data_IF_476979962940
#
_entry.id   IF_476979962940
#
_cell.length_a   1.000
_cell.length_b   1.000
_cell.length_c   1.000
_cell.angle_alpha   90.00
_cell.angle_beta   90.00
_cell.angle_gamma   90.00
#
_symmetry.space_group_name_H-M   'P 1'
#
loop_
_entity.id
_entity.type
_entity.pdbx_description
1 polymer ?
#
# COMPACT_ATOMS: atom_id res chain seq x y z
N UNK A 1 -5.00 -31.55 8.13
CA UNK A 1 -3.80 -31.08 8.52
C UNK A 1 -3.12 -30.24 7.62
N UNK A 2 -4.01 -29.34 7.66
CA UNK A 2 -3.02 -27.39 7.43
C UNK A 2 -2.09 -27.35 7.91
N UNK A 3 -0.84 -27.15 6.84
CA UNK A 3 0.20 -27.30 6.71
C UNK A 3 0.50 -25.64 7.62
N UNK A 4 1.26 -25.39 8.67
CA UNK A 4 1.25 -24.23 9.10
C UNK A 4 2.40 -22.99 7.98
N UNK A 5 2.09 -22.39 7.55
CA UNK A 5 2.41 -21.53 6.79
C UNK A 5 3.65 -20.80 7.69
N UNK A 6 4.96 -21.07 7.42
CA UNK A 6 6.10 -20.19 8.13
C UNK A 6 5.76 -18.62 7.78
N UNK A 7 5.57 -18.36 9.13
CA UNK A 7 5.42 -16.66 8.96
C UNK A 7 6.77 -15.82 7.65
N UNK A 8 6.19 -15.30 7.23
CA UNK A 8 6.79 -14.95 5.55
C UNK A 8 7.65 -13.68 6.39
N UNK A 9 8.52 -13.92 5.88
CA UNK A 9 10.43 -12.77 6.28
C UNK A 9 9.63 -11.48 6.15
N UNK A 10 10.21 -10.89 7.07
CA UNK A 10 9.72 -9.49 7.27
C UNK A 10 10.02 -8.43 6.50
N UNK A 11 9.23 -8.02 5.68
CA UNK A 11 9.39 -7.23 3.84
C UNK A 11 9.05 -6.01 4.13
N UNK A 12 9.59 -5.50 3.12
CA UNK A 12 9.22 -3.89 2.79
C UNK A 12 8.58 -3.88 1.73
N UNK A 13 7.62 -2.91 0.92
CA UNK A 13 7.13 -2.78 -0.03
C UNK A 13 6.95 -1.47 -0.57
N UNK A 14 7.38 -0.98 -1.54
CA UNK A 14 6.97 0.25 -2.50
C UNK A 14 5.45 0.63 -2.26
N UNK A 15 5.36 1.68 -1.78
CA UNK A 15 3.76 1.44 -1.51
C UNK A 15 3.04 3.05 -1.98
N UNK A 16 3.93 4.10 -2.42
CA UNK A 16 3.56 5.49 -3.09
C UNK A 16 4.49 5.23 -4.11
N UNK A 17 4.33 6.39 -5.42
CA UNK A 17 5.23 6.28 -6.39
C UNK A 17 4.51 8.40 -6.42
N UNK A 18 5.52 9.15 -6.42
CA UNK A 18 5.24 10.36 -6.66
C UNK A 18 6.25 10.80 -8.07
N UNK A 19 5.57 11.08 -9.27
CA UNK A 19 6.27 11.58 -10.34
C UNK A 19 7.58 12.53 -10.21
N UNK A 20 7.39 13.67 -9.50
CA UNK A 20 8.70 14.02 -8.83
C UNK A 20 9.00 14.22 -6.94
N UNK A 21 9.68 13.27 -6.81
CA UNK A 21 9.56 13.07 -4.91
C UNK A 21 10.35 12.22 -4.66
N UNK A 22 10.19 11.55 -3.39
CA UNK A 22 10.38 10.67 -2.58
C UNK A 22 9.55 9.18 -3.07
N UNK A 23 10.29 8.38 -3.37
CA UNK A 23 9.14 7.17 -3.45
C UNK A 23 9.10 6.80 -1.56
N UNK A 24 7.80 6.26 -1.00
CA UNK A 24 7.41 5.64 0.41
C UNK A 24 7.05 4.11 0.25
N UNK A 25 7.94 3.61 1.42
CA UNK A 25 7.67 2.04 2.01
C UNK A 25 7.05 1.78 2.88
N UNK A 26 6.81 0.88 2.94
CA UNK A 26 5.52 0.29 4.15
C UNK A 26 6.02 -1.04 4.24
N UNK A 27 5.85 -1.58 5.39
CA UNK A 27 6.35 -2.95 5.64
C UNK A 27 6.78 -3.55 7.32
N UNK A 28 6.97 -4.43 7.61
CA UNK A 28 7.12 -4.11 9.26
C UNK A 28 8.58 -3.32 9.94
N UNK A 29 8.41 -2.91 10.86
CA UNK A 29 8.97 -1.77 11.33
C UNK A 29 10.51 -2.14 11.52
N UNK A 30 11.02 -3.78 11.90
CA UNK A 30 12.58 -3.86 11.65
C UNK A 30 12.98 -3.69 10.20
N UNK A 31 11.94 -3.73 9.42
CA UNK A 31 12.26 -4.23 7.78
C UNK A 31 12.60 -2.47 7.31
N UNK A 32 11.63 -1.76 7.38
CA UNK A 32 11.29 -0.27 7.65
C UNK A 32 12.60 0.35 7.81
N UNK A 33 13.57 -0.10 9.10
CA UNK A 33 14.23 0.77 9.38
C UNK A 33 15.21 0.38 8.92
N UNK A 34 16.29 -0.93 8.64
CA UNK A 34 16.67 -1.50 7.89
C UNK A 34 16.90 -1.04 6.78
N UNK A 35 15.78 -1.21 5.54
CA UNK A 35 15.86 -0.55 4.19
C UNK A 35 15.95 1.12 3.96
N UNK A 36 15.81 1.90 5.14
CA UNK A 36 16.11 3.20 5.63
C UNK A 36 17.64 2.98 5.55
N UNK A 37 18.01 2.67 6.79
CA UNK A 37 19.87 2.16 6.29
C UNK A 37 20.64 2.02 5.68
N UNK A 38 19.82 0.88 4.79
CA UNK A 38 20.34 0.63 3.39
C UNK A 38 20.47 1.68 1.93
N UNK A 39 19.09 2.36 2.01
CA UNK A 39 18.88 3.73 1.30
C UNK A 39 19.75 4.99 1.52
N UNK A 40 20.31 4.93 2.72
CA UNK A 40 21.60 6.35 3.29
C UNK A 40 22.71 5.55 3.04
N UNK A 41 22.77 4.63 3.32
CA UNK A 41 24.28 3.96 2.94
C UNK A 41 24.74 3.89 1.10
N UNK A 42 23.76 3.74 0.40
CA UNK A 42 23.56 4.05 -0.72
C UNK A 42 23.71 5.25 -1.63
N UNK A 43 23.91 6.31 -0.32
CA UNK A 43 23.63 7.61 -1.56
C UNK A 43 22.36 8.22 -1.19
N UNK A 44 21.02 7.92 -0.97
CA UNK A 44 19.71 8.63 -0.57
C UNK A 44 20.18 9.78 0.58
N UNK A 45 19.85 10.96 0.21
CA UNK A 45 19.66 12.47 0.91
C UNK A 45 19.13 12.32 2.25
N UNK A 46 18.18 11.73 1.88
CA UNK A 46 17.22 11.24 2.89
C UNK A 46 16.56 10.04 3.43
N UNK A 47 16.31 9.51 4.13
CA UNK A 47 15.28 8.72 4.80
C UNK A 47 14.95 8.31 5.82
N UNK A 48 13.63 9.03 5.84
CA UNK A 48 12.48 9.63 7.06
C UNK A 48 11.74 9.02 7.30
N UNK A 49 11.59 8.58 8.89
CA UNK A 49 10.03 7.31 9.05
C UNK A 49 9.01 8.49 9.49
N UNK A 50 7.95 8.21 8.59
CA UNK A 50 6.70 8.79 8.30
C UNK A 50 6.06 8.73 9.96
N UNK A 51 5.52 10.22 10.38
CA UNK A 51 4.60 10.02 11.42
C UNK A 51 3.41 9.12 11.60
N UNK A 52 3.12 7.67 10.76
CA UNK A 52 2.18 7.30 10.69
C UNK A 52 1.72 6.31 11.47
N UNK A 53 0.70 5.84 12.17
CA UNK A 53 0.41 4.38 12.99
C UNK A 53 -0.24 2.98 12.26
N UNK A 54 -0.34 3.19 10.98
CA UNK A 54 -0.39 2.14 10.17
C UNK A 54 -0.08 1.59 9.11
N UNK A 55 0.30 0.49 8.58
CA UNK A 55 1.78 0.50 7.61
C UNK A 55 0.55 0.33 5.91
N UNK A 56 0.16 1.43 5.82
CA UNK A 56 -0.86 1.54 4.47
C UNK A 56 -0.23 0.99 2.67
N UNK A 57 -0.91 0.54 2.24
CA UNK A 57 -0.36 -0.09 1.08
C UNK A 57 0.43 -1.50 0.65
N UNK A 58 0.64 -2.12 1.80
CA UNK A 58 1.87 -3.70 2.00
C UNK A 58 0.78 -4.59 2.38
N UNK A 59 1.34 -5.82 2.28
CA UNK A 59 0.76 -7.09 2.25
C UNK A 59 0.08 -7.01 4.28
N UNK A 60 0.84 -6.55 4.93
CA UNK A 60 -0.07 -6.24 6.53
C UNK A 60 -1.29 -5.83 6.72
N UNK A 61 -1.58 -5.05 5.35
CA UNK A 61 -2.83 -4.88 5.08
C UNK A 61 -4.21 -5.75 5.22
N UNK A 62 -3.64 -6.90 4.41
CA UNK A 62 -4.93 -8.00 4.05
C UNK A 62 -5.87 -8.11 4.95
N UNK A 63 -5.24 -8.26 6.45
CA UNK A 63 -6.89 -8.34 7.58
C UNK A 63 -7.60 -7.07 7.28
N UNK A 64 -7.19 -6.13 7.71
CA UNK A 64 -8.00 -4.76 7.17
C UNK A 64 -8.92 -4.80 5.70
N UNK A 65 -7.90 -5.23 4.57
CA UNK A 65 -8.65 -5.26 3.26
C UNK A 65 -10.11 -6.45 3.25
N UNK A 66 -9.67 -7.12 4.19
CA UNK A 66 -10.40 -8.65 3.93
C UNK A 66 -11.74 -7.84 4.54
N UNK A 67 -11.73 -7.17 6.06
CA UNK A 67 -12.94 -6.79 6.48
C UNK A 67 -13.12 -5.41 5.53
N UNK A 68 -13.19 -4.24 5.23
CA UNK A 68 -13.03 -4.20 4.80
C UNK A 68 -14.12 -4.20 2.88
N UNK A 69 -13.61 -5.45 2.41
CA UNK A 69 -14.57 -5.89 1.42
C UNK A 69 -15.91 -6.34 1.60
N UNK A 70 -16.06 -6.66 2.66
CA UNK A 70 -17.30 -7.31 3.07
C UNK A 70 -18.23 -6.07 3.32
N UNK A 71 -17.87 -4.48 3.72
CA UNK A 71 -18.75 -3.84 3.88
C UNK A 71 -19.36 -3.23 2.93
N UNK A 72 -17.96 -3.08 1.71
CA UNK A 72 -17.99 -2.93 0.42
C UNK A 72 -18.78 -3.11 -0.45
N UNK A 73 -19.20 -4.55 -0.31
CA UNK A 73 -20.01 -5.33 -1.02
C UNK A 73 -21.80 -5.24 -0.55
N UNK A 74 -22.10 -4.32 0.36
CA UNK A 74 -23.05 -3.61 0.88
C UNK A 74 -23.51 -2.39 0.10
N UNK A 75 -22.20 -1.79 -0.63
CA UNK A 75 -22.82 -0.51 -0.87
C UNK A 75 -23.29 -0.66 -2.67
N UNK A 76 -23.89 0.20 -2.56
CA UNK A 76 -23.94 0.41 -4.49
C UNK A 76 -23.21 1.04 -4.47
N UNK A 77 -22.81 0.83 -6.53
CA UNK A 77 -21.43 2.37 -6.69
C UNK A 77 -22.43 2.37 -7.69
N UNK A 78 -22.40 3.96 -8.44
CA UNK A 78 -22.87 4.79 -9.49
C UNK A 78 -22.15 5.05 -10.27
N UNK A 79 -22.48 4.90 -11.51
CA UNK A 79 -21.32 6.07 -12.65
C UNK A 79 -21.50 6.96 -12.38
N UNK A 80 -19.93 7.71 -12.32
CA UNK A 80 -19.65 8.79 -11.43
C UNK A 80 -19.79 9.80 -12.71
N UNK A 81 -19.88 10.87 -12.72
CA UNK A 81 -20.57 11.97 -13.59
C UNK A 81 -19.74 12.70 -14.45
N UNK A 82 -18.03 12.32 -13.86
CA UNK A 82 -16.93 12.45 -14.45
C UNK A 82 -16.09 11.17 -14.06
N UNK A 83 -15.43 11.25 -15.32
CA UNK A 83 -14.61 9.81 -15.45
C UNK A 83 -13.38 10.34 -14.18
N UNK A 84 -13.13 9.07 -12.99
CA UNK A 84 -11.98 8.95 -12.12
C UNK A 84 -11.06 8.70 -12.22
N UNK A 85 -9.87 8.85 -12.13
CA UNK A 85 -8.62 8.35 -12.30
C UNK A 85 -7.78 8.01 -11.25
N UNK A 86 -7.88 6.75 -11.15
CA UNK A 86 -7.56 6.04 -10.10
C UNK A 86 -6.00 5.86 -9.59
N UNK A 87 -5.45 5.85 -8.60
CA UNK A 87 -4.01 6.06 -7.88
C UNK A 87 -3.72 4.42 -7.73
N UNK A 88 -4.50 3.57 -8.09
CA UNK A 88 -3.78 2.33 -8.25
C UNK A 88 -3.13 2.08 -9.37
N UNK A 89 -3.33 2.32 -10.54
CA UNK A 89 -3.29 1.81 -11.67
C UNK A 89 -3.35 3.00 -12.70
N UNK A 90 -3.71 4.31 -12.48
CA UNK A 90 -3.54 5.32 -13.35
C UNK A 90 -4.82 5.18 -14.19
N UNK A 91 -5.94 4.63 -14.84
CA UNK A 91 -6.52 4.49 -15.38
C UNK A 91 -7.94 5.50 -14.83
N UNK A 92 -8.44 6.37 -15.96
CA UNK A 92 -9.21 6.83 -16.08
C UNK A 92 -10.89 5.96 -16.08
N UNK A 93 -11.04 5.72 -14.95
CA UNK A 93 -12.62 4.80 -14.79
C UNK A 93 -14.21 5.88 -14.85
N UNK A 94 -14.95 5.49 -16.19
CA UNK A 94 -16.41 5.86 -15.79
C UNK A 94 -17.46 5.12 -15.72
N UNK A 95 -16.75 3.56 -15.48
CA UNK A 95 -17.93 2.66 -14.97
C UNK A 95 -17.77 2.49 -13.20
N UNK A 96 -19.14 2.31 -12.56
CA UNK A 96 -19.42 1.90 -11.45
C UNK A 96 -18.54 0.57 -11.34
N UNK A 97 -18.30 -0.14 -12.09
CA UNK A 97 -18.10 -1.83 -12.06
C UNK A 97 -16.58 -1.68 -11.80
N UNK A 98 -15.80 -0.51 -12.26
CA UNK A 98 -14.72 0.04 -12.13
C UNK A 98 -14.13 0.64 -10.79
N UNK A 99 -14.84 1.24 -10.29
CA UNK A 99 -14.50 1.77 -9.03
C UNK A 99 -15.30 0.94 -7.55
#
# INVERSE_FOLDING_TARGET
PAADAAPAAPAVSPVNFHARGPAVIAGHNAAVDRAGAACKAAGAKRALPLPVSVPSHCALMKPAADKLAVELAKITFSAPTVPVVLTVDVKCEADAAAI
#
